data_IF_726448415445
#
_entry.id   IF_726448415445
#
_cell.length_a   1.000
_cell.length_b   1.000
_cell.length_c   1.000
_cell.angle_alpha   90.00
_cell.angle_beta   90.00
_cell.angle_gamma   90.00
#
_symmetry.space_group_name_H-M   'P 1'
#
loop_
_entity.id
_entity.type
_entity.pdbx_description
1 polymer ?
#
# COMPACT_ATOMS: atom_id res chain seq x y z
N UNK A 1 -3.48 10.95 13.06
CA UNK A 1 -4.09 10.77 12.45
C UNK A 1 -4.07 8.94 12.54
N UNK A 2 -4.85 8.57 12.84
CA UNK A 2 -4.83 7.49 12.64
C UNK A 2 -4.62 6.56 11.51
N UNK A 3 -3.87 5.96 10.81
CA UNK A 3 -3.75 5.01 9.63
C UNK A 3 -3.79 3.40 9.64
N UNK A 4 -4.11 2.45 8.65
CA UNK A 4 -4.12 1.04 8.84
C UNK A 4 -2.93 0.74 8.12
N UNK A 5 -2.05 -0.22 8.66
CA UNK A 5 -0.90 -0.48 8.24
C UNK A 5 -0.90 -2.00 7.89
N UNK A 6 -0.54 -2.26 6.58
CA UNK A 6 -0.66 -3.66 6.27
C UNK A 6 0.80 -4.06 6.53
N UNK A 7 1.13 -5.13 6.63
CA UNK A 7 2.46 -5.71 7.09
C UNK A 7 2.30 -7.74 6.69
N UNK A 8 2.45 -7.39 4.85
CA UNK A 8 3.03 -9.06 4.52
C UNK A 8 3.99 -9.90 5.10
N UNK A 9 5.24 -9.31 5.96
CA UNK A 9 5.93 -9.94 6.68
C UNK A 9 5.39 -11.05 7.66
N UNK A 10 4.78 -10.31 8.33
CA UNK A 10 4.03 -10.50 9.36
C UNK A 10 2.52 -11.12 9.62
N UNK A 11 1.96 -10.86 8.33
CA UNK A 11 0.85 -11.02 7.89
C UNK A 11 -0.27 -10.53 8.81
N UNK A 12 0.45 -8.90 9.48
CA UNK A 12 -0.54 -8.55 10.20
C UNK A 12 -1.25 -7.23 9.67
N UNK A 13 -2.69 -6.45 10.02
CA UNK A 13 -3.08 -5.34 9.89
C UNK A 13 -3.17 -4.56 11.05
N UNK A 14 -2.84 -3.31 11.12
CA UNK A 14 -2.77 -2.98 12.68
C UNK A 14 -3.12 -1.58 12.42
N UNK A 15 -3.67 -0.38 13.13
CA UNK A 15 -3.76 0.90 13.50
C UNK A 15 -2.49 1.38 13.80
N UNK A 16 -1.80 2.70 12.99
CA UNK A 16 -0.61 3.49 13.20
C UNK A 16 -1.24 5.04 13.28
N UNK A 17 0.02 5.46 14.10
CA UNK A 17 -0.79 6.98 14.34
C UNK A 17 0.57 7.65 13.40
N UNK A 18 0.40 8.36 12.64
CA UNK A 18 1.43 9.44 11.84
C UNK A 18 0.40 11.33 11.91
N UNK A 19 1.24 11.58 11.72
CA UNK A 19 1.19 13.72 11.40
C UNK A 19 0.48 13.63 9.96
N UNK A 20 0.41 12.41 9.10
CA UNK A 20 0.44 12.38 7.24
C UNK A 20 1.24 12.97 6.55
N UNK A 21 2.69 13.21 7.29
CA UNK A 21 3.70 13.91 6.43
C UNK A 21 4.21 12.23 5.34
N UNK A 22 4.94 12.69 4.17
CA UNK A 22 5.98 11.69 4.13
C UNK A 22 6.76 10.86 4.50
N UNK A 23 7.16 11.94 5.29
CA UNK A 23 8.47 11.48 6.37
C UNK A 23 8.21 10.32 7.06
N UNK A 24 6.87 10.95 7.81
CA UNK A 24 6.43 9.82 8.65
C UNK A 24 5.81 8.99 8.36
N UNK A 25 5.29 8.32 6.89
CA UNK A 25 5.12 7.16 6.01
C UNK A 25 6.41 6.55 5.36
N UNK A 26 7.46 7.32 5.23
CA UNK A 26 8.68 6.59 4.95
C UNK A 26 9.06 6.02 6.17
N UNK A 27 9.06 6.57 7.52
CA UNK A 27 9.34 5.64 8.65
C UNK A 27 8.46 4.43 8.81
N UNK A 28 7.29 4.60 8.74
CA UNK A 28 6.14 3.36 9.39
C UNK A 28 6.55 2.54 8.45
N UNK A 29 6.61 2.67 6.93
CA UNK A 29 6.81 1.63 6.18
C UNK A 29 8.10 1.17 5.83
N UNK A 30 9.14 1.93 6.19
CA UNK A 30 10.71 1.53 6.26
C UNK A 30 11.37 2.27 4.98
N UNK A 31 10.68 2.94 4.01
CA UNK A 31 11.20 3.39 2.55
C UNK A 31 11.80 4.70 2.66
N UNK A 32 12.64 4.54 1.77
CA UNK A 32 12.96 5.78 1.39
C UNK A 32 12.11 6.64 0.33
N UNK A 33 11.23 6.06 -0.64
CA UNK A 33 10.26 6.67 -1.15
C UNK A 33 9.04 6.06 -1.11
N UNK A 34 7.93 6.60 -1.96
CA UNK A 34 6.46 6.13 -1.72
C UNK A 34 6.05 6.21 -2.75
N UNK A 35 4.78 5.34 -3.57
CA UNK A 35 3.97 5.42 -4.51
C UNK A 35 2.74 4.93 -3.82
N UNK A 36 1.55 5.76 -4.61
CA UNK A 36 -0.07 5.36 -4.22
C UNK A 36 -0.51 4.73 -5.19
N UNK A 37 -0.61 3.28 -5.25
CA UNK A 37 -1.81 2.23 -5.99
C UNK A 37 -2.57 2.17 -5.21
N UNK A 38 -3.13 1.08 -6.25
CA UNK A 38 -4.70 0.54 -5.29
C UNK A 38 -5.89 1.43 -4.98
N UNK A 39 -5.86 2.75 -5.45
CA UNK A 39 -7.41 3.74 -5.54
C UNK A 39 -8.36 2.91 -5.42
N UNK A 40 -9.36 3.66 -4.54
CA UNK A 40 -10.45 2.81 -4.38
C UNK A 40 -12.16 4.04 -4.72
N UNK A 41 -13.28 3.73 -4.71
CA UNK A 41 -14.13 4.50 -4.85
C UNK A 41 -14.75 5.30 -3.77
N UNK A 42 -13.89 5.17 -2.48
CA UNK A 42 -14.08 5.34 -1.28
C UNK A 42 -13.49 6.81 -0.94
N UNK A 43 -12.06 6.80 -1.70
CA UNK A 43 -11.03 7.86 -1.93
C UNK A 43 -9.78 7.27 -0.85
N UNK A 44 -10.23 5.88 -0.76
CA UNK A 44 -8.88 5.21 0.04
C UNK A 44 -7.61 4.94 -1.07
N UNK A 45 -6.35 5.03 -0.69
CA UNK A 45 -5.82 4.35 -1.42
C UNK A 45 -4.06 4.02 -0.24
N UNK A 46 -3.65 2.94 -1.09
CA UNK A 46 -2.55 2.21 -0.66
C UNK A 46 -0.77 2.70 -0.76
N UNK A 47 -0.45 3.81 0.16
CA UNK A 47 0.82 3.99 -0.09
C UNK A 47 1.77 3.30 0.72
N UNK A 48 2.58 2.91 -0.38
CA UNK A 48 3.83 1.87 -0.19
C UNK A 48 5.54 2.19 -0.67
N UNK A 49 5.93 1.52 -0.21
CA UNK A 49 7.51 1.30 -0.26
C UNK A 49 7.57 1.40 -2.08
N UNK A 50 8.13 2.33 -3.09
CA UNK A 50 8.19 2.70 -4.50
C UNK A 50 9.44 1.74 -4.49
N UNK A 51 10.47 1.25 -3.94
CA UNK A 51 11.63 0.63 -4.16
C UNK A 51 11.84 -0.76 -3.41
N UNK A 52 10.82 -1.63 -3.33
CA UNK A 52 10.24 -2.54 -2.63
C UNK A 52 10.91 -3.59 -3.95
N UNK A 53 10.16 -3.25 -5.00
CA UNK A 53 10.69 -4.16 -6.39
C UNK A 53 12.13 -4.25 -6.68
N UNK A 54 13.34 -3.36 -6.12
CA UNK A 54 14.27 -3.31 -6.44
C UNK A 54 15.42 -4.11 -5.34
N UNK A 55 14.61 -4.83 -4.40
CA UNK A 55 15.23 -5.80 -3.19
C UNK A 55 15.35 -7.14 -3.55
N UNK A 56 16.50 -7.53 -3.50
CA UNK A 56 17.11 -8.86 -3.61
C UNK A 56 17.21 -9.86 -2.49
N UNK A 57 16.36 -10.45 -1.65
CA UNK A 57 15.23 -10.92 -2.22
C UNK A 57 14.18 -9.87 -1.92
N UNK A 58 13.17 -9.92 -2.71
CA UNK A 58 11.65 -8.86 -2.56
C UNK A 58 11.15 -9.18 -1.47
N UNK A 59 10.17 -7.97 -1.00
CA UNK A 59 9.65 -7.81 0.53
C UNK A 59 8.44 -9.56 -0.06
N UNK A 60 7.98 -9.37 1.21
CA UNK A 60 6.94 -10.14 0.85
C UNK A 60 5.65 -9.31 0.29
N UNK A 61 4.72 -10.22 -0.45
CA UNK A 61 3.76 -9.63 -1.29
C UNK A 61 2.05 -9.91 -1.09
N UNK A 62 1.27 -9.31 -1.42
CA UNK A 62 0.34 -9.17 -0.97
C UNK A 62 -0.88 -8.74 -2.42
N UNK A 63 -2.13 -9.02 -2.49
CA UNK A 63 -3.14 -8.40 -3.31
C UNK A 63 -3.99 -7.88 -2.36
N UNK A 64 -4.74 -6.90 -3.23
CA UNK A 64 -5.49 -5.73 -2.33
C UNK A 64 -6.94 -5.34 -3.47
N UNK A 65 -8.00 -6.15 -3.11
CA UNK A 65 -9.20 -5.76 -3.49
C UNK A 65 -8.79 -6.66 -5.43
N UNK A 66 -8.20 -7.72 -5.52
CA UNK A 66 -7.90 -8.19 -7.14
C UNK A 66 -6.84 -7.45 -7.58
N UNK A 67 -5.97 -5.99 -6.91
CA UNK A 67 -5.20 -5.67 -7.61
C UNK A 67 -3.37 -6.25 -6.49
N UNK A 68 -2.75 -6.19 -8.07
CA UNK A 68 -1.26 -7.14 -7.12
C UNK A 68 -0.69 -7.67 -8.32
N UNK A 69 0.58 -7.97 -7.97
CA UNK A 69 1.08 -8.63 -6.98
C UNK A 69 1.98 -6.93 -5.81
N UNK A 70 1.14 -6.54 -4.46
CA UNK A 70 2.17 -5.52 -4.08
C UNK A 70 3.56 -5.73 -3.13
N UNK A 71 4.30 -5.41 -2.75
CA UNK A 71 5.40 -5.89 -2.06
C UNK A 71 5.54 -4.80 -1.15
N UNK A 72 5.94 -5.51 -0.12
CA UNK A 72 6.49 -4.47 1.10
C UNK A 72 4.96 -4.19 1.78
N UNK A 73 5.30 -3.10 3.17
CA UNK A 73 4.32 -2.35 4.05
C UNK A 73 3.62 -1.57 3.06
N UNK A 74 2.57 -1.66 3.53
CA UNK A 74 1.62 -0.67 2.46
C UNK A 74 0.91 0.34 4.01
N UNK A 75 0.50 1.27 3.63
CA UNK A 75 -0.24 2.39 4.79
C UNK A 75 -1.45 2.77 3.99
N UNK A 76 -2.59 2.29 4.32
CA UNK A 76 -3.86 2.78 4.10
C UNK A 76 -4.13 4.10 4.38
N UNK A 77 -4.53 5.03 3.23
CA UNK A 77 -5.12 6.54 3.64
C UNK A 77 -6.26 6.77 2.77
N UNK A 78 -6.98 7.84 3.66
CA UNK A 78 -7.97 8.66 2.40
C UNK A 78 -7.48 10.35 2.07
N UNK A 79 -8.42 10.32 1.14
CA UNK A 79 -7.82 11.98 0.39
C UNK A 79 -8.96 12.44 0.36
N UNK A 80 -8.91 13.75 0.78
CA UNK A 80 -10.13 14.70 0.47
C UNK A 80 -9.69 15.24 -0.96
N UNK A 81 -11.17 16.06 -1.27
CA UNK A 81 -11.19 16.80 -2.64
C UNK A 81 -10.24 17.70 -3.15
N UNK A 82 -9.71 18.40 -1.91
CA UNK A 82 -8.75 19.57 -1.92
C UNK A 82 -7.20 18.35 -2.18
N UNK A 83 -7.18 17.14 -2.19
CA UNK A 83 -5.95 16.36 -2.67
C UNK A 83 -5.29 16.21 -1.31
N UNK A 84 -5.83 16.43 -0.03
CA UNK A 84 -5.05 16.00 1.33
C UNK A 84 -5.28 14.64 2.10
N UNK A 85 -4.04 14.26 2.74
CA UNK A 85 -4.44 13.10 3.36
C UNK A 85 -4.77 12.87 4.28
N UNK A 86 -5.99 11.90 4.65
CA UNK A 86 -7.05 11.78 5.62
C UNK A 86 -6.89 10.37 6.47
N UNK A 87 -7.55 10.45 7.35
CA UNK A 87 -7.74 8.93 7.72
C UNK A 87 -8.32 8.21 7.00
N UNK A 88 -8.49 7.03 6.84
CA UNK A 88 -9.21 6.21 5.68
C UNK A 88 -10.24 6.13 5.86
N UNK A 89 -11.43 5.84 5.21
CA UNK A 89 -13.02 5.48 5.63
C UNK A 89 -12.88 3.81 5.92
N UNK A 90 -11.97 2.90 4.89
CA UNK A 90 -11.77 1.92 5.89
C UNK A 90 -11.34 1.30 7.83
N UNK A 91 -12.22 0.29 7.67
CA UNK A 91 -12.01 -0.25 9.22
C UNK A 91 -10.95 -1.51 8.65
N UNK A 92 -9.80 -1.43 10.01
CA UNK A 92 -8.99 -2.95 9.93
C UNK A 92 -9.90 -4.20 9.30
N UNK A 93 -11.11 -3.97 9.86
CA UNK A 93 -12.33 -5.56 9.11
C UNK A 93 -11.81 -5.72 7.62
N UNK A 94 -12.79 -4.39 6.76
CA UNK A 94 -12.46 -4.00 5.77
C UNK A 94 -11.21 -4.38 5.48
N UNK A 95 -10.25 -3.58 5.76
CA UNK A 95 -9.18 -3.78 4.89
C UNK A 95 -8.65 -5.25 5.41
N UNK A 96 -9.11 -6.02 5.96
CA UNK A 96 -8.15 -7.67 6.00
C UNK A 96 -9.27 -8.41 5.19
N UNK A 97 -10.65 -8.04 5.00
CA UNK A 97 -11.44 -8.98 4.06
C UNK A 97 -10.55 -8.57 2.39
N UNK A 98 -10.14 -7.49 2.38
CA UNK A 98 -9.70 -7.26 0.40
C UNK A 98 -7.92 -7.80 0.75
N UNK A 99 -7.62 -8.29 1.80
CA UNK A 99 -6.29 -8.82 1.69
C UNK A 99 -6.12 -10.37 0.93
N UNK A 100 -5.48 -10.21 0.12
CA UNK A 100 -5.01 -12.18 -0.49
C UNK A 100 -3.72 -12.84 -0.03
N UNK A 101 -2.91 -12.59 1.05
CA UNK A 101 -1.17 -13.04 0.74
C UNK A 101 -0.45 -13.50 0.25
N UNK A 102 0.45 -12.91 -0.58
CA UNK A 102 0.85 -14.14 -1.80
C UNK A 102 2.05 -14.51 -1.43
N UNK A 103 2.91 -13.74 -0.24
CA UNK A 103 4.16 -14.76 0.40
C UNK A 103 5.50 -13.86 -0.45
N UNK A 104 6.53 -15.14 -0.34
CA UNK A 104 7.65 -14.60 -0.96
C UNK A 104 7.36 -15.08 -2.55
N UNK A 105 7.09 -14.11 -3.34
CA UNK A 105 6.91 -13.93 -4.95
C UNK A 105 8.19 -13.16 -5.11
N UNK A 106 8.15 -13.54 -6.62
CA UNK A 106 9.53 -12.55 -7.63
C UNK A 106 8.45 -11.69 -8.60
N UNK A 107 8.29 -10.60 -8.55
CA UNK A 107 8.10 -9.86 -10.06
C UNK A 107 8.84 -9.44 -10.54
N UNK A 108 9.26 -9.66 -11.73
CA UNK A 108 9.89 -9.16 -13.05
C UNK A 108 8.94 -7.27 -13.62
N UNK A 109 10.21 -6.77 -13.98
CA UNK A 109 9.69 -5.68 -14.71
C UNK A 109 8.65 -6.21 -15.84
N UNK A 110 7.40 -5.44 -16.03
CA UNK A 110 7.05 -5.89 -17.52
C UNK A 110 6.52 -4.21 -18.10
N UNK A 111 6.67 -4.56 -19.68
CA UNK A 111 6.58 -3.35 -20.49
C UNK A 111 5.23 -3.64 -21.39
N UNK A 112 3.75 -3.05 -21.04
CA UNK A 112 3.16 -3.31 -21.59
C UNK A 112 2.64 -1.54 -22.62
N UNK A 113 2.44 -2.05 -23.82
CA UNK A 113 1.89 -1.09 -24.86
C UNK A 113 0.44 -1.25 -25.32
N UNK A 114 -0.28 0.01 -24.88
CA UNK A 114 -1.67 0.01 -24.53
C UNK A 114 -1.82 1.06 -25.71
N UNK A 115 -1.97 0.76 -27.16
CA UNK A 115 -2.58 1.45 -28.33
C UNK A 115 -3.81 2.25 -27.39
N UNK A 116 -3.84 3.68 -27.86
CA UNK A 116 -5.18 4.64 -27.81
C UNK A 116 -5.97 4.20 -28.93
N UNK A 117 -7.62 4.07 -28.34
CA UNK A 117 -8.53 3.44 -29.02
C UNK A 117 -9.21 4.75 -29.70
#
# INVERSE_FOLDING_TARGET
>A
MNFIKIDPQNRTVSIVESDGSNESFCRLIGAQFLDVCARQDNHDALLMDDDALDSDPQPQAFEFDGFGPLHGIAIVTGCNWDGETTEPAFTVEQVVERIIWLGSIHTKPTLEWIGWK
#
